data_IF_766747620917
#
_entry.id   IF_766747620917
#
_cell.length_a   1.000
_cell.length_b   1.000
_cell.length_c   1.000
_cell.angle_alpha   90.00
_cell.angle_beta   90.00
_cell.angle_gamma   90.00
#
_symmetry.space_group_name_H-M   'P 1'
#
loop_
_entity.id
_entity.type
_entity.pdbx_description
1 polymer ?
#
# COMPACT_ATOMS: atom_id res chain seq x y z
N UNK A 1 -45.09 39.69 -17.97
CA UNK A 1 -45.59 41.28 -17.78
C UNK A 1 -46.14 41.30 -16.16
N UNK A 2 -45.77 42.03 -15.38
CA UNK A 2 -46.03 42.85 -14.04
C UNK A 2 -46.30 41.84 -13.13
N UNK A 3 -46.32 41.68 -11.56
CA UNK A 3 -45.77 42.51 -11.02
C UNK A 3 -46.91 43.04 -10.17
N UNK A 4 -46.51 42.66 -8.59
CA UNK A 4 -47.41 43.80 -7.54
C UNK A 4 -48.97 43.57 -6.49
N UNK A 5 -49.02 42.31 -5.79
CA UNK A 5 -49.22 42.77 -4.36
C UNK A 5 -50.47 43.87 -3.86
N UNK A 6 -51.32 43.85 -3.11
CA UNK A 6 -51.66 44.01 -2.24
C UNK A 6 -52.18 43.33 -1.04
N UNK A 7 -51.72 43.13 0.12
CA UNK A 7 -52.08 44.16 1.41
C UNK A 7 -53.60 43.47 1.88
N UNK A 8 -54.29 44.05 3.35
CA UNK A 8 -53.43 44.59 4.58
C UNK A 8 -54.07 44.20 5.76
N UNK A 9 -53.31 44.07 6.99
CA UNK A 9 -53.99 44.29 7.71
C UNK A 9 -55.46 43.53 8.65
N UNK A 10 -54.79 42.16 9.14
CA UNK A 10 -55.84 41.98 10.42
C UNK A 10 -54.57 41.61 11.34
N UNK A 11 -55.37 42.33 12.59
CA UNK A 11 -55.47 42.35 13.90
C UNK A 11 -53.88 41.99 14.63
N UNK A 12 -53.24 43.35 15.14
CA UNK A 12 -52.80 43.85 16.15
C UNK A 12 -53.42 43.33 17.50
N UNK A 13 -52.87 42.45 18.16
CA UNK A 13 -52.56 42.40 19.84
C UNK A 13 -53.86 42.45 20.61
N UNK A 14 -53.79 41.07 21.38
CA UNK A 14 -54.36 40.94 22.41
C UNK A 14 -53.14 39.89 22.80
N UNK A 15 -53.10 40.72 24.08
CA UNK A 15 -51.82 39.64 25.13
C UNK A 15 -51.90 38.41 25.74
N UNK A 16 -51.13 37.40 25.76
CA UNK A 16 -50.82 36.28 26.15
C UNK A 16 -49.47 35.46 26.37
N UNK A 17 -48.64 35.99 26.84
CA UNK A 17 -47.78 34.82 27.72
C UNK A 17 -46.69 33.91 26.16
N UNK A 18 -46.09 33.99 26.33
CA UNK A 18 -44.28 32.66 26.16
C UNK A 18 -44.31 32.89 24.53
N UNK A 19 -43.42 33.54 23.88
CA UNK A 19 -42.30 32.88 23.33
C UNK A 19 -40.87 34.42 23.21
N UNK A 20 -40.44 34.09 24.03
CA UNK A 20 -38.58 34.50 23.56
C UNK A 20 -37.95 34.01 22.85
N UNK A 21 -37.15 34.80 22.51
CA UNK A 21 -36.14 33.85 21.25
C UNK A 21 -36.38 32.94 20.30
N UNK A 22 -36.93 33.43 19.00
CA UNK A 22 -36.56 32.41 17.79
C UNK A 22 -36.33 32.74 16.77
N UNK A 23 -35.42 33.77 17.02
CA UNK A 23 -34.43 33.86 15.71
C UNK A 23 -33.12 34.13 15.54
N UNK A 24 -32.25 33.04 15.77
CA UNK A 24 -31.50 32.27 15.21
C UNK A 24 -31.06 30.50 15.65
N UNK A 25 -31.96 29.82 15.14
CA UNK A 25 -31.05 28.76 14.19
C UNK A 25 -31.19 28.26 13.06
N UNK A 26 -31.76 28.59 12.06
CA UNK A 26 -31.37 28.88 10.43
C UNK A 26 -30.38 29.10 9.66
N UNK A 27 -29.41 29.26 10.73
CA UNK A 27 -28.29 29.87 9.48
C UNK A 27 -27.06 28.66 10.00
N UNK A 28 -27.21 27.54 10.83
CA UNK A 28 -26.10 26.38 10.75
C UNK A 28 -26.54 25.42 10.12
N UNK A 29 -27.00 25.45 9.12
CA UNK A 29 -27.35 24.06 7.67
C UNK A 29 -26.67 24.65 6.86
N UNK A 30 -24.84 24.55 6.70
CA UNK A 30 -23.90 24.08 5.73
C UNK A 30 -22.67 24.15 6.30
N UNK A 31 -22.33 24.28 7.00
CA UNK A 31 -20.70 24.33 7.94
C UNK A 31 -20.47 23.10 8.30
N UNK A 32 -19.69 22.01 7.85
CA UNK A 32 -19.22 20.87 7.95
C UNK A 32 -18.79 21.04 10.03
N UNK A 33 -18.98 20.12 10.32
CA UNK A 33 -18.92 20.19 11.91
C UNK A 33 -16.81 20.10 11.78
N UNK A 34 -16.33 20.38 13.19
CA UNK A 34 -14.59 20.00 13.41
C UNK A 34 -14.45 18.62 12.72
N UNK A 35 -14.78 17.43 13.36
CA UNK A 35 -14.40 16.33 12.59
C UNK A 35 -14.77 15.69 11.35
N UNK A 36 -15.49 16.15 10.82
CA UNK A 36 -15.79 16.20 9.72
C UNK A 36 -14.63 16.81 8.74
N UNK A 37 -14.47 18.18 8.81
CA UNK A 37 -13.45 18.70 8.74
C UNK A 37 -11.79 18.38 8.69
N UNK A 38 -11.74 17.74 10.37
CA UNK A 38 -10.57 17.01 10.49
C UNK A 38 -9.96 15.82 9.77
N UNK A 39 -11.37 14.86 9.42
CA UNK A 39 -11.64 13.87 8.44
C UNK A 39 -10.72 13.75 7.10
N UNK A 40 -11.82 14.85 6.56
CA UNK A 40 -11.62 15.29 5.31
C UNK A 40 -10.16 15.47 5.09
N UNK A 41 -9.65 16.82 5.62
CA UNK A 41 -8.39 17.10 5.61
C UNK A 41 -7.22 15.15 6.07
N UNK A 42 -7.53 14.31 6.76
CA UNK A 42 -6.89 13.03 6.59
C UNK A 42 -7.28 12.51 5.23
N UNK A 43 -8.49 12.79 4.49
CA UNK A 43 -8.88 11.46 3.53
C UNK A 43 -7.72 12.49 2.50
N UNK A 44 -7.75 13.63 2.00
CA UNK A 44 -7.23 13.90 1.18
C UNK A 44 -5.64 13.84 1.85
N UNK A 45 -5.26 13.78 2.67
CA UNK A 45 -3.67 14.02 2.74
C UNK A 45 -3.47 12.24 2.52
N UNK A 46 -3.98 11.05 2.67
CA UNK A 46 -3.64 9.64 3.00
C UNK A 46 -3.99 9.29 1.01
N UNK A 47 -4.88 10.29 -0.14
CA UNK A 47 -5.42 10.25 -1.30
C UNK A 47 -3.86 10.24 -1.91
N UNK A 48 -3.46 12.02 -1.95
CA UNK A 48 -2.24 12.60 -2.11
C UNK A 48 -0.87 12.02 -1.84
N UNK A 49 -0.52 11.23 -0.84
CA UNK A 49 0.39 9.95 0.07
C UNK A 49 0.13 9.07 -0.68
N UNK A 50 -0.53 8.42 -1.00
CA UNK A 50 -0.95 7.25 -2.13
C UNK A 50 -0.27 7.51 -3.39
N UNK A 51 -0.87 8.54 -4.12
CA UNK A 51 -0.87 9.01 -5.53
C UNK A 51 0.55 9.56 -5.82
N UNK A 52 0.98 10.03 -4.77
CA UNK A 52 2.23 10.41 -4.39
C UNK A 52 3.51 9.72 -4.13
N UNK A 53 3.08 8.54 -4.27
CA UNK A 53 4.19 7.30 -3.48
C UNK A 53 5.32 7.64 -2.05
N UNK A 54 4.53 8.88 -1.02
CA UNK A 54 5.18 9.46 -0.42
C UNK A 54 4.63 8.21 1.03
N UNK A 55 5.35 7.15 0.76
CA UNK A 55 5.22 5.77 2.06
C UNK A 55 5.83 6.70 3.17
N UNK A 56 6.42 7.36 3.63
CA UNK A 56 6.90 8.26 5.02
C UNK A 56 5.42 8.98 5.42
N UNK A 57 5.05 9.65 4.49
CA UNK A 57 4.11 10.74 4.60
C UNK A 57 2.49 9.68 5.13
N UNK A 58 2.42 8.74 4.87
CA UNK A 58 1.49 7.46 4.90
C UNK A 58 1.64 7.10 6.35
N UNK A 59 3.10 6.78 6.62
CA UNK A 59 3.58 5.99 7.86
C UNK A 59 3.27 7.59 8.95
N UNK A 60 3.91 8.37 8.65
CA UNK A 60 3.84 9.51 9.67
C UNK A 60 2.22 10.17 9.84
N UNK A 61 1.25 9.55 9.26
CA UNK A 61 -0.40 10.20 8.87
C UNK A 61 -0.51 8.55 10.00
N UNK A 62 0.08 7.60 10.40
CA UNK A 62 -0.44 6.42 11.26
C UNK A 62 -0.77 7.42 12.78
N UNK A 63 -2.04 6.66 13.69
CA UNK A 63 -1.73 6.75 14.82
C UNK A 63 -0.29 6.16 15.68
N UNK A 64 0.40 6.96 16.95
CA UNK A 64 1.26 6.38 17.73
C UNK A 64 1.14 4.81 17.97
N UNK A 65 0.07 4.64 18.36
CA UNK A 65 0.43 2.65 18.51
C UNK A 65 0.41 2.48 17.58
N UNK A 66 -0.42 2.67 16.16
CA UNK A 66 -0.22 1.95 14.66
C UNK A 66 1.52 2.21 14.54
N UNK A 67 1.98 3.31 14.26
CA UNK A 67 3.60 3.38 14.59
C UNK A 67 4.31 2.19 15.09
N UNK A 68 4.32 2.36 16.15
CA UNK A 68 4.43 1.27 17.59
C UNK A 68 4.65 0.02 16.86
N UNK A 69 3.50 -0.78 16.63
CA UNK A 69 3.19 -1.93 16.18
C UNK A 69 4.38 -2.48 14.76
N UNK A 70 4.32 -1.18 13.98
CA UNK A 70 5.02 -2.01 12.63
C UNK A 70 6.68 -1.74 13.19
N UNK A 71 6.97 -0.32 13.67
CA UNK A 71 8.68 -0.98 14.50
C UNK A 71 8.30 -2.15 15.30
N UNK A 72 7.60 -2.82 15.72
CA UNK A 72 7.67 -3.76 16.81
C UNK A 72 7.97 -5.41 16.17
N UNK A 73 6.70 -5.17 14.70
CA UNK A 73 6.65 -6.41 13.51
C UNK A 73 8.22 -6.14 12.88
N UNK A 74 8.81 -4.97 12.99
CA UNK A 74 10.10 -4.91 12.26
C UNK A 74 11.57 -5.27 12.99
N UNK A 75 11.28 -4.88 14.06
CA UNK A 75 12.07 -5.63 14.99
C UNK A 75 12.73 -6.81 15.70
N UNK A 76 11.12 -6.99 15.42
CA UNK A 76 10.80 -8.76 15.53
C UNK A 76 11.35 -9.83 14.79
N UNK A 77 11.10 -9.03 13.48
CA UNK A 77 11.72 -9.54 12.26
C UNK A 77 13.10 -9.50 12.25
N UNK A 78 14.11 -8.46 12.47
CA UNK A 78 15.69 -8.51 12.57
C UNK A 78 15.82 -8.99 13.38
N UNK A 79 15.26 -9.50 14.43
CA UNK A 79 15.79 -10.14 15.62
C UNK A 79 15.43 -11.78 16.05
N UNK A 80 14.80 -11.84 14.53
CA UNK A 80 14.43 -13.57 14.40
C UNK A 80 14.99 -14.06 13.67
N UNK A 81 15.23 -12.89 12.61
CA UNK A 81 15.81 -13.71 11.26
C UNK A 81 17.08 -14.08 11.81
N UNK A 82 17.83 -15.36 10.55
CA UNK A 82 18.87 -16.25 11.07
C UNK A 82 20.25 -15.03 9.69
N UNK A 83 21.13 -14.75 10.71
CA UNK A 83 22.17 -13.88 9.87
C UNK A 83 22.04 -14.94 8.44
N UNK A 84 22.74 -15.82 8.19
CA UNK A 84 23.31 -16.35 7.44
C UNK A 84 22.17 -16.60 5.52
N UNK A 85 20.95 -17.05 6.55
CA UNK A 85 19.59 -16.83 5.70
C UNK A 85 19.84 -15.38 5.37
N UNK A 86 19.50 -13.98 6.02
CA UNK A 86 19.31 -12.49 5.75
C UNK A 86 20.36 -11.86 4.47
N UNK A 87 21.90 -12.94 5.04
CA UNK A 87 22.72 -12.94 3.74
C UNK A 87 22.68 -13.24 2.22
N UNK A 88 21.81 -14.27 2.61
CA UNK A 88 21.97 -15.19 1.04
C UNK A 88 20.27 -14.27 0.84
N UNK A 89 19.37 -13.67 1.33
CA UNK A 89 18.16 -13.25 0.78
C UNK A 89 19.31 -11.83 -0.08
N UNK A 90 19.91 -11.23 0.85
CA UNK A 90 20.36 -9.46 0.23
C UNK A 90 21.29 -9.89 -0.82
N UNK A 91 22.00 -10.74 -0.95
CA UNK A 91 22.99 -11.33 -2.46
C UNK A 91 22.23 -11.34 -3.23
N UNK A 92 21.02 -12.41 -3.15
CA UNK A 92 20.00 -12.68 -4.30
C UNK A 92 19.33 -11.28 -4.65
N UNK A 93 18.68 -10.61 -3.63
CA UNK A 93 17.95 -9.29 -4.16
C UNK A 93 19.40 -8.13 -4.80
N UNK A 94 20.46 -8.23 -4.49
CA UNK A 94 21.69 -7.72 -5.31
C UNK A 94 21.98 -8.29 -6.59
N UNK A 95 21.59 -9.68 -7.16
CA UNK A 95 21.68 -10.49 -8.07
C UNK A 95 20.26 -9.59 -9.12
N UNK A 96 19.61 -10.15 -8.51
CA UNK A 96 18.05 -9.51 -9.20
C UNK A 96 18.01 -8.25 -9.88
N UNK A 97 18.18 -7.65 -8.92
CA UNK A 97 18.37 -5.92 -9.28
C UNK A 97 19.56 -5.40 -10.49
N UNK A 98 20.85 -6.71 -10.66
CA UNK A 98 21.81 -6.47 -11.29
C UNK A 98 20.90 -7.10 -12.83
N UNK A 99 20.20 -8.02 -12.50
CA UNK A 99 19.19 -8.60 -14.27
C UNK A 99 18.62 -7.64 -14.31
N UNK A 100 17.95 -6.87 -13.64
CA UNK A 100 16.72 -5.98 -13.58
C UNK A 100 17.77 -4.23 -14.43
N UNK A 101 18.94 -4.07 -13.92
CA UNK A 101 19.70 -3.50 -14.73
C UNK A 101 20.42 -3.57 -16.21
N UNK A 102 20.71 -5.03 -16.00
CA UNK A 102 21.46 -5.46 -17.22
C UNK A 102 20.50 -5.56 -18.70
N UNK A 103 19.47 -5.73 -18.21
CA UNK A 103 17.89 -6.48 -18.96
C UNK A 103 16.93 -5.58 -19.08
N UNK A 104 17.17 -4.15 -18.53
CA UNK A 104 16.34 -3.26 -18.39
C UNK A 104 15.40 -2.99 -20.07
N UNK A 105 16.12 -3.03 -21.05
CA UNK A 105 15.17 -2.93 -22.53
C UNK A 105 14.52 -3.98 -22.65
N UNK A 106 15.21 -5.19 -22.53
CA UNK A 106 14.26 -6.44 -22.50
C UNK A 106 12.83 -6.28 -21.78
N UNK A 107 13.39 -5.91 -20.57
CA UNK A 107 12.00 -6.30 -19.41
C UNK A 107 10.91 -4.37 -19.91
N UNK A 108 11.28 -3.84 -20.25
CA UNK A 108 10.56 -2.24 -20.77
C UNK A 108 9.56 -2.52 -22.28
N UNK A 109 10.84 -3.70 -23.24
CA UNK A 109 9.80 -3.84 -24.09
C UNK A 109 8.64 -4.92 -23.78
N UNK A 110 8.82 -5.55 -22.79
CA UNK A 110 7.57 -6.79 -22.45
C UNK A 110 6.59 -5.97 -21.22
N UNK A 111 7.16 -5.00 -20.59
CA UNK A 111 6.17 -3.66 -19.96
C UNK A 111 5.24 -3.18 -21.42
N UNK A 112 6.00 -2.54 -22.12
CA UNK A 112 5.26 -2.16 -23.15
C UNK A 112 4.26 -3.06 -24.20
N UNK A 113 4.74 -4.31 -24.26
CA UNK A 113 2.92 -4.83 -24.81
C UNK A 113 2.55 -4.89 -23.82
N UNK A 114 2.26 -5.39 -22.75
CA UNK A 114 2.02 -5.59 -21.73
C UNK A 114 0.22 -4.49 -21.27
N UNK A 115 1.22 -2.84 -21.51
CA UNK A 115 0.64 -1.63 -21.66
C UNK A 115 0.00 -1.54 -23.21
N UNK A 116 0.33 -1.52 -23.79
CA UNK A 116 -0.39 -1.81 -25.15
C UNK A 116 -1.73 -2.87 -25.62
N UNK A 117 -1.70 -3.93 -24.53
CA UNK A 117 -2.84 -4.87 -24.59
C UNK A 117 -3.73 -4.48 -23.46
N UNK A 118 -3.42 -3.44 -22.71
CA UNK A 118 -4.30 -2.90 -21.50
C UNK A 118 -4.67 -1.24 -22.26
N UNK A 119 -4.54 -1.06 -23.29
CA UNK A 119 -5.01 0.21 -24.09
C UNK A 119 -4.08 1.52 -23.36
N UNK A 120 -3.06 1.28 -22.93
CA UNK A 120 -2.43 2.59 -22.18
C UNK A 120 -0.98 2.69 -22.70
N UNK A 121 -0.73 2.06 -24.25
CA UNK A 121 0.90 2.47 -24.93
C UNK A 121 1.76 3.55 -24.23
N UNK A 122 3.14 2.09 -23.96
CA UNK A 122 4.26 3.36 -23.92
C UNK A 122 5.66 2.93 -23.95
N UNK A 123 6.01 3.78 -25.09
CA UNK A 123 7.40 3.34 -25.67
C UNK A 123 8.85 2.34 -24.46
N UNK A 124 8.82 1.59 -25.20
CA UNK A 124 9.77 0.64 -24.50
C UNK A 124 11.05 1.47 -24.15
N UNK A 125 11.61 2.73 -24.93
CA UNK A 125 12.57 3.28 -24.71
C UNK A 125 12.29 4.36 -23.51
N UNK A 126 11.07 4.49 -22.78
CA UNK A 126 10.65 5.26 -21.81
C UNK A 126 10.91 4.68 -20.61
N UNK A 127 10.42 3.14 -20.78
CA UNK A 127 10.26 2.96 -19.40
C UNK A 127 11.60 2.14 -19.62
N UNK A 128 12.73 1.88 -19.75
CA UNK A 128 13.77 1.70 -19.89
C UNK A 128 14.44 2.27 -18.26
N UNK A 129 14.36 3.39 -18.69
CA UNK A 129 15.31 4.07 -18.15
C UNK A 129 14.67 4.16 -16.50
N UNK A 130 13.18 4.28 -16.32
CA UNK A 130 12.31 3.92 -15.32
C UNK A 130 12.98 3.01 -14.45
N UNK A 131 12.51 1.49 -15.33
CA UNK A 131 13.22 0.00 -14.66
C UNK A 131 14.58 0.00 -14.10
N UNK A 132 15.65 0.78 -14.86
CA UNK A 132 16.74 0.72 -14.14
C UNK A 132 17.20 1.83 -12.71
N UNK A 133 16.55 2.73 -12.63
CA UNK A 133 16.64 3.59 -11.59
C UNK A 133 16.23 2.41 -11.02
N UNK A 134 14.95 2.23 -10.91
CA UNK A 134 13.98 1.12 -9.40
C UNK A 134 15.29 0.33 -9.10
N UNK A 135 15.54 -0.67 -10.26
CA UNK A 135 16.45 -1.12 -9.72
C UNK A 135 17.66 -1.40 -8.80
N UNK A 136 18.25 -0.36 -9.47
CA UNK A 136 19.39 0.63 -8.59
C UNK A 136 18.99 0.77 -7.10
N UNK A 137 18.01 1.89 -7.47
CA UNK A 137 17.30 2.16 -5.89
C UNK A 137 17.11 0.70 -5.36
N UNK A 138 16.56 -0.39 -5.00
CA UNK A 138 16.06 -1.34 -4.92
C UNK A 138 17.78 -2.18 -4.35
N UNK A 139 18.70 -2.21 -5.11
CA UNK A 139 20.12 -2.31 -5.19
C UNK A 139 20.27 -1.70 -3.46
N UNK A 140 20.74 -0.60 -3.95
CA UNK A 140 21.27 0.15 -2.63
C UNK A 140 20.06 0.30 -1.25
N UNK A 141 18.93 0.05 -1.39
CA UNK A 141 18.12 -0.38 -0.07
C UNK A 141 18.10 -1.44 0.28
N UNK A 142 17.96 -2.49 -0.40
CA UNK A 142 18.46 -3.97 0.31
C UNK A 142 19.61 -3.97 0.90
N UNK A 143 20.99 -3.43 0.55
CA UNK A 143 22.09 -3.50 1.10
C UNK A 143 22.18 -2.81 2.57
N UNK A 144 21.69 -1.52 2.41
CA UNK A 144 20.91 -1.04 3.61
C UNK A 144 20.37 -1.24 4.91
N UNK A 145 19.33 -2.45 4.36
CA UNK A 145 18.68 -2.87 4.82
C UNK A 145 19.40 -4.48 5.78
N UNK A 146 19.80 -3.62 6.89
CA UNK A 146 20.79 -5.29 7.35
C UNK A 146 19.95 -5.41 8.88
N UNK A 147 20.14 -6.65 9.23
CA UNK A 147 19.62 -7.21 10.41
C UNK A 147 20.26 -5.89 11.70
N UNK A 148 20.92 -5.09 11.88
CA UNK A 148 20.64 -4.65 13.03
C UNK A 148 20.26 -2.94 12.63
N UNK A 149 19.56 -2.38 11.34
CA UNK A 149 18.80 -1.55 10.62
C UNK A 149 17.64 -2.50 11.09
N UNK A 150 17.01 -3.28 10.83
CA UNK A 150 15.77 -3.62 10.90
C UNK A 150 15.54 -3.99 12.76
N UNK A 151 16.62 -4.25 13.87
CA UNK A 151 16.62 -4.92 14.90
C UNK A 151 16.16 -2.81 15.52
N UNK A 152 16.99 -2.23 15.08
CA UNK A 152 16.74 -0.92 15.71
C UNK A 152 15.39 -0.15 15.97
N UNK A 153 14.59 -0.81 14.57
CA UNK A 153 13.16 -0.82 14.52
C UNK A 153 12.79 1.05 14.29
N UNK A 154 13.74 1.59 13.51
CA UNK A 154 13.20 2.73 13.41
C UNK A 154 12.83 3.00 12.03
N UNK A 155 11.43 2.63 12.16
CA UNK A 155 11.21 2.67 10.82
C UNK A 155 10.75 3.62 9.66
N UNK A 156 10.74 5.14 10.49
CA UNK A 156 10.98 6.21 9.94
C UNK A 156 11.48 7.26 9.69
N UNK A 157 13.27 6.48 10.33
CA UNK A 157 14.08 6.51 9.17
C UNK A 157 14.74 5.76 8.26
N UNK A 158 14.18 4.64 8.32
CA UNK A 158 14.20 3.49 6.98
C UNK A 158 13.64 4.07 5.92
N UNK A 159 12.61 4.59 6.25
CA UNK A 159 11.26 5.33 5.08
C UNK A 159 11.94 6.25 4.60
N UNK A 160 12.67 6.95 5.00
CA UNK A 160 13.49 8.42 4.39
C UNK A 160 14.41 8.60 3.42
N UNK A 161 15.19 7.20 3.27
CA UNK A 161 15.98 6.47 2.56
C UNK A 161 15.60 7.19 0.91
N UNK A 162 16.39 7.68 0.50
CA UNK A 162 16.05 8.41 -1.08
C UNK A 162 15.76 7.32 -2.02
N UNK A 163 15.90 6.01 -1.79
CA UNK A 163 15.38 4.76 -2.65
C UNK A 163 14.31 4.36 -2.43
N UNK A 164 13.52 4.78 -1.62
CA UNK A 164 11.78 4.42 -1.70
C UNK A 164 11.35 5.40 -2.46
N UNK A 165 12.00 6.89 -2.29
CA UNK A 165 11.42 7.83 -3.43
C UNK A 165 11.69 7.36 -4.72
N UNK A 166 12.84 7.01 -4.98
CA UNK A 166 13.30 6.69 -6.34
C UNK A 166 12.73 5.38 -7.09
N UNK A 167 12.11 4.37 -6.05
CA UNK A 167 11.29 3.43 -6.22
C UNK A 167 9.66 4.36 -6.84
N UNK A 168 9.40 4.70 -5.98
CA UNK A 168 7.91 5.30 -5.52
C UNK A 168 7.74 6.20 -7.19
N UNK A 169 8.67 6.83 -7.41
CA UNK A 169 8.61 7.69 -8.74
C UNK A 169 8.32 6.59 -10.01
N UNK A 170 9.59 5.89 -9.98
CA UNK A 170 9.38 4.93 -11.27
C UNK A 170 8.51 4.17 -11.38
N UNK A 171 7.85 4.00 -10.14
CA UNK A 171 6.18 3.24 -10.13
C UNK A 171 5.20 3.87 -11.07
N UNK A 172 5.09 5.50 -10.34
CA UNK A 172 4.02 6.73 -10.93
C UNK A 172 4.18 6.76 -12.39
N UNK A 173 5.40 6.45 -13.19
CA UNK A 173 5.43 6.82 -14.31
C UNK A 173 5.06 5.82 -15.16
N UNK A 174 4.93 4.14 -14.12
CA UNK A 174 4.11 3.11 -15.24
C UNK A 174 2.76 3.07 -14.64
N UNK A 175 2.24 3.64 -13.98
CA UNK A 175 1.06 3.71 -13.73
C UNK A 175 0.42 5.36 -13.77
N UNK A 176 -0.06 5.83 -14.64
CA UNK A 176 -0.80 6.61 -15.05
C UNK A 176 -2.29 6.88 -14.21
N UNK A 177 -2.85 5.80 -13.74
CA UNK A 177 -4.03 5.54 -13.51
C UNK A 177 -4.47 5.81 -11.99
N UNK A 178 -3.51 5.79 -11.44
CA UNK A 178 -3.42 6.49 -9.73
C UNK A 178 -4.55 7.22 -9.56
N UNK A 179 -5.37 7.10 -8.87
CA UNK A 179 -6.98 8.06 -8.85
C UNK A 179 -6.74 8.38 -7.43
N UNK A 180 -6.66 9.81 -7.21
CA UNK A 180 -7.17 9.90 -6.27
C UNK A 180 -8.62 10.77 -6.70
N UNK A 181 -9.83 10.54 -6.38
CA UNK A 181 -11.09 11.37 -6.19
C UNK A 181 -10.98 12.50 -5.67
N UNK A 182 -11.72 13.36 -5.95
CA UNK A 182 -11.99 14.71 -5.06
C UNK A 182 -12.86 14.56 -3.87
N UNK A 183 -12.23 14.96 -2.84
CA UNK A 183 -13.62 14.85 -1.87
C UNK A 183 -14.61 16.40 -1.86
N UNK A 184 -15.75 15.39 -1.95
CA UNK A 184 -16.53 16.41 -2.62
C UNK A 184 -18.13 16.34 -1.44
N UNK A 185 -17.58 15.46 0.12
CA UNK A 185 -18.53 16.02 1.19
C UNK A 185 -17.81 15.06 2.26
N UNK A 186 -18.39 15.08 3.50
CA UNK A 186 -18.40 14.05 4.39
C UNK A 186 -19.78 14.26 5.23
N UNK A 187 -20.05 13.22 6.22
CA UNK A 187 -21.09 13.55 6.99
C UNK A 187 -20.86 12.58 8.48
N UNK A 188 -21.05 12.80 9.72
CA UNK A 188 -20.98 12.54 10.97
C UNK A 188 -21.90 11.35 11.15
N UNK A 189 -21.44 10.05 10.97
CA UNK A 189 -22.15 8.68 11.58
C UNK A 189 -22.54 8.74 13.18
N UNK A 190 -23.26 7.97 13.36
CA UNK A 190 -24.19 7.94 14.73
C UNK A 190 -23.14 7.09 16.04
N UNK A 191 -22.20 6.36 15.03
CA UNK A 191 -20.97 5.49 15.77
C UNK A 191 -20.42 6.37 16.25
N UNK A 192 -19.88 7.71 16.20
CA UNK A 192 -18.64 8.37 15.82
C UNK A 192 -17.71 8.47 14.85
N UNK A 193 -17.62 7.87 13.68
CA UNK A 193 -16.77 7.63 12.56
C UNK A 193 -17.56 9.37 11.55
N UNK A 194 -16.12 9.22 10.73
CA UNK A 194 -17.04 10.55 9.41
C UNK A 194 -16.79 9.43 8.74
N UNK A 195 -18.18 9.85 7.71
CA UNK A 195 -18.06 9.41 6.15
C UNK A 195 -17.70 10.23 5.63
N UNK A 196 -16.40 9.80 4.58
CA UNK A 196 -15.90 11.08 3.72
C UNK A 196 -16.06 10.42 2.44
N UNK A 197 -17.03 11.17 1.26
CA UNK A 197 -17.45 10.86 -0.24
C UNK A 197 -16.13 11.52 -1.28
N UNK A 198 -15.37 10.62 -1.88
CA UNK A 198 -14.77 10.90 -3.11
C UNK A 198 -15.30 10.73 -4.23
N UNK A 199 -14.90 11.87 -5.09
CA UNK A 199 -15.16 11.31 -6.91
C UNK A 199 -14.68 11.15 -7.35
N UNK A 200 -14.60 10.19 -7.72
CA UNK A 200 -13.43 9.39 -8.93
C UNK A 200 -13.71 10.38 -10.28
N UNK A 201 -12.27 9.97 -11.07
CA UNK A 201 -12.32 10.66 -12.63
C UNK A 201 -13.14 10.46 -13.07
N UNK A 202 -13.62 9.39 -13.02
CA UNK A 202 -15.00 8.56 -14.15
C UNK A 202 -16.52 9.20 -13.33
N UNK A 203 -16.25 9.71 -12.34
CA UNK A 203 -17.27 10.63 -12.06
C UNK A 203 -18.39 10.11 -10.63
N UNK A 204 -17.69 8.73 -10.39
CA UNK A 204 -18.66 7.61 -9.71
C UNK A 204 -18.26 8.02 -8.14
N UNK A 205 -19.10 7.96 -7.10
CA UNK A 205 -18.90 8.54 -5.69
C UNK A 205 -18.42 7.64 -4.89
N UNK A 206 -17.71 7.66 -4.16
CA UNK A 206 -17.05 6.15 -2.99
C UNK A 206 -16.89 7.10 -1.48
N UNK A 207 -18.02 6.35 -0.83
CA UNK A 207 -18.20 6.69 0.47
C UNK A 207 -17.10 6.14 1.34
N UNK A 208 -16.19 6.58 2.05
CA UNK A 208 -15.28 5.87 2.90
C UNK A 208 -15.44 6.30 4.21
N UNK A 209 -15.75 5.78 5.28
CA UNK A 209 -15.72 6.24 6.97
C UNK A 209 -14.63 5.96 7.45
N UNK A 210 -14.49 6.84 8.15
CA UNK A 210 -13.00 7.52 8.96
C UNK A 210 -13.57 7.12 10.74
N UNK A 211 -12.21 6.62 11.05
CA UNK A 211 -12.50 7.16 12.64
C UNK A 211 -11.47 7.50 13.15
N UNK A 212 -11.34 8.38 14.85
CA UNK A 212 -10.35 8.72 15.22
C UNK A 212 -9.61 7.83 16.33
N UNK A 213 -8.60 7.41 15.83
CA UNK A 213 -7.42 6.57 16.75
C UNK A 213 -6.16 7.18 16.93
N UNK A 214 -6.17 7.31 18.36
CA UNK A 214 -5.08 8.32 19.10
C UNK A 214 -5.01 9.37 18.68
N UNK A 215 -5.95 9.94 18.21
CA UNK A 215 -6.58 11.28 17.58
C UNK A 215 -6.16 11.56 16.65
N UNK A 216 -6.20 10.66 15.76
CA UNK A 216 -5.72 10.64 14.50
C UNK A 216 -6.96 9.92 13.41
N UNK A 217 -7.24 10.55 12.76
CA UNK A 217 -8.48 10.29 11.81
C UNK A 217 -7.97 9.23 10.89
N UNK A 218 -8.44 7.79 10.62
CA UNK A 218 -7.67 6.24 9.74
C UNK A 218 -8.57 5.79 9.22
N UNK A 219 -8.85 5.18 7.97
CA UNK A 219 -9.93 4.73 7.04
C UNK A 219 -11.07 3.61 8.23
N UNK A 220 -11.67 3.46 8.22
CA UNK A 220 -12.29 2.85 9.51
C UNK A 220 -11.48 1.37 8.93
N UNK A 221 -11.86 0.50 8.15
CA UNK A 221 -11.44 -1.06 7.57
C UNK A 221 -10.09 -0.97 8.45
N UNK A 222 -9.34 -0.26 7.84
CA UNK A 222 -8.12 0.00 8.56
C UNK A 222 -7.33 0.00 10.06
N UNK A 223 -8.63 0.51 10.67
CA UNK A 223 -8.56 0.46 12.07
C UNK A 223 -8.99 -0.20 12.77
N UNK A 224 -10.26 -1.36 11.91
CA UNK A 224 -10.99 -2.49 12.59
C UNK A 224 -10.15 -3.91 12.21
N UNK A 225 -9.14 -4.16 11.18
CA UNK A 225 -8.47 -5.09 10.98
C UNK A 225 -6.87 -5.06 11.72
N UNK A 226 -6.64 -3.96 11.75
CA UNK A 226 -5.56 -3.28 12.18
C UNK A 226 -4.64 -4.11 13.18
N UNK A 227 -5.50 -4.45 14.35
CA UNK A 227 -4.83 -5.45 15.25
C UNK A 227 -4.66 -6.44 15.15
N UNK A 228 -5.68 -7.32 14.59
CA UNK A 228 -5.19 -8.43 14.01
C UNK A 228 -4.26 -8.61 12.72
N UNK A 229 -4.26 -7.85 12.46
CA UNK A 229 -2.97 -8.01 11.25
C UNK A 229 -1.53 -7.65 11.35
N UNK A 230 -1.66 -7.02 12.87
CA UNK A 230 -0.45 -6.46 13.33
C UNK A 230 0.27 -7.99 14.22
N UNK A 231 -0.74 -8.94 14.81
CA UNK A 231 0.03 -10.37 15.66
C UNK A 231 -0.28 -10.69 14.62
N UNK A 232 -1.30 -11.31 13.57
CA UNK A 232 -0.95 -12.40 12.50
C UNK A 232 0.57 -11.72 11.82
N UNK A 233 1.14 -10.82 11.33
CA UNK A 233 2.26 -10.64 11.02
C UNK A 233 3.28 -10.99 12.81
N UNK A 234 3.06 -11.10 13.66
CA UNK A 234 4.15 -11.12 14.41
C UNK A 234 3.99 -12.74 14.80
N UNK A 235 2.94 -13.16 14.70
CA UNK A 235 2.88 -15.08 14.84
C UNK A 235 3.49 -15.22 13.70
N UNK A 236 3.08 -14.89 12.04
CA UNK A 236 4.07 -15.16 11.04
C UNK A 236 5.60 -15.14 11.46
N UNK A 237 6.02 -14.37 12.16
CA UNK A 237 7.37 -14.13 12.09
C UNK A 237 7.91 -14.78 13.10
N UNK A 238 7.12 -15.36 14.10
CA UNK A 238 7.86 -16.46 15.01
C UNK A 238 7.43 -18.26 14.32
N UNK A 239 6.28 -18.18 13.69
CA UNK A 239 6.24 -19.46 12.66
C UNK A 239 7.59 -19.78 11.99
N UNK A 240 8.09 -18.69 11.46
CA UNK A 240 9.33 -18.61 10.29
C UNK A 240 10.50 -19.20 10.81
N UNK A 241 10.61 -19.26 12.20
CA UNK A 241 12.14 -19.95 12.61
C UNK A 241 12.54 -21.21 11.87
N UNK A 242 14.12 -20.68 11.24
CA UNK A 242 14.61 -21.76 10.78
C UNK A 242 15.35 -23.05 11.63
N UNK A 243 14.76 -23.99 11.57
CA UNK A 243 15.30 -24.93 12.14
C UNK A 243 16.62 -25.86 11.49
N UNK A 244 17.26 -26.10 11.57
CA UNK A 244 18.54 -26.67 11.16
C UNK A 244 18.40 -27.35 10.02
N UNK A 245 17.11 -28.20 9.23
CA UNK A 245 17.04 -28.54 8.14
C UNK A 245 16.49 -27.76 7.35
N UNK A 246 15.61 -26.94 7.46
CA UNK A 246 15.04 -25.89 6.79
C UNK A 246 16.27 -25.23 6.41
N UNK A 247 17.04 -24.57 7.58
CA UNK A 247 18.15 -23.25 6.95
C UNK A 247 19.19 -24.57 5.78
N UNK A 248 19.41 -25.63 6.18
CA UNK A 248 19.86 -26.29 5.35
C UNK A 248 19.54 -26.68 4.21
N UNK A 249 18.24 -26.86 4.07
CA UNK A 249 17.36 -26.69 2.65
C UNK A 249 17.24 -25.33 2.15
N UNK A 250 17.24 -24.06 2.87
CA UNK A 250 17.47 -22.77 2.33
C UNK A 250 18.76 -22.48 1.10
N UNK A 251 19.65 -22.97 2.09
CA UNK A 251 20.60 -22.16 1.73
C UNK A 251 21.65 -23.88 0.58
N UNK A 252 20.84 -24.94 0.92
CA UNK A 252 21.23 -25.47 -0.63
C UNK A 252 20.71 -25.34 -2.02
N UNK A 253 19.45 -24.63 -1.97
CA UNK A 253 19.10 -23.82 -3.02
C UNK A 253 19.62 -22.69 -3.76
N UNK A 254 20.10 -21.82 -2.91
CA UNK A 254 20.76 -21.00 -3.06
C UNK A 254 21.49 -20.50 -4.11
N UNK A 255 22.82 -21.38 -4.36
CA UNK A 255 23.30 -21.71 -5.69
C UNK A 255 23.00 -22.15 -6.79
N UNK A 256 21.83 -22.38 -6.70
CA UNK A 256 20.50 -22.70 -8.23
C UNK A 256 19.96 -21.54 -8.35
N UNK A 257 19.46 -20.68 -7.35
CA UNK A 257 18.92 -20.05 -7.77
C UNK A 257 19.46 -18.73 -8.35
N UNK A 258 20.69 -18.66 -7.92
CA UNK A 258 21.61 -17.33 -7.96
C UNK A 258 22.17 -17.98 -9.50
N UNK A 259 22.15 -19.13 -10.12
CA UNK A 259 23.07 -19.30 -11.34
C UNK A 259 21.90 -19.03 -12.40
N UNK A 260 20.47 -18.99 -11.99
CA UNK A 260 19.74 -19.10 -12.38
C UNK A 260 19.44 -17.76 -13.32
N UNK A 261 19.48 -16.81 -12.37
CA UNK A 261 19.76 -15.42 -12.17
C UNK A 261 20.71 -14.89 -13.08
N UNK A 262 22.03 -15.49 -13.21
CA UNK A 262 23.20 -15.21 -13.94
C UNK A 262 23.15 -15.51 -15.32
N UNK A 263 21.92 -16.60 -15.53
CA UNK A 263 21.93 -17.16 -17.17
C UNK A 263 20.79 -16.05 -17.31
N UNK A 264 19.66 -15.46 -16.32
CA UNK A 264 18.81 -14.33 -16.59
C UNK A 264 19.80 -13.15 -17.20
N UNK A 265 20.68 -12.91 -16.71
CA UNK A 265 21.42 -11.82 -16.90
C UNK A 265 22.29 -11.77 -18.15
N UNK A 266 22.52 -13.17 -18.59
CA UNK A 266 23.32 -13.33 -19.96
C UNK A 266 21.99 -13.75 -21.01
N UNK A 267 20.63 -13.64 -20.67
CA UNK A 267 19.97 -13.72 -21.62
C UNK A 267 19.78 -12.87 -22.97
N UNK A 268 19.82 -12.73 -23.99
CA UNK A 268 19.90 -11.76 -25.11
C UNK A 268 18.78 -11.66 -25.69
N UNK A 269 17.51 -12.79 -25.23
CA UNK A 269 16.27 -12.43 -25.79
C UNK A 269 15.14 -12.37 -24.65
N UNK A 270 14.30 -11.74 -25.05
CA UNK A 270 12.68 -12.04 -23.92
C UNK A 270 12.29 -13.62 -23.69
N UNK A 271 12.66 -14.25 -24.37
CA UNK A 271 11.89 -15.71 -24.40
C UNK A 271 13.31 -16.71 -23.40
N UNK A 272 14.49 -15.79 -23.59
CA UNK A 272 15.59 -16.04 -22.96
C UNK A 272 15.27 -15.90 -21.54
N UNK A 273 15.05 -14.52 -21.24
CA UNK A 273 15.30 -14.30 -20.07
C UNK A 273 13.82 -14.85 -19.45
N UNK A 274 12.84 -14.83 -19.71
CA UNK A 274 11.35 -15.81 -19.52
C UNK A 274 11.37 -16.92 -19.02
N UNK A 275 12.28 -17.74 -19.71
CA UNK A 275 12.52 -18.84 -19.72
C UNK A 275 14.00 -19.41 -18.54
N UNK A 276 14.64 -18.31 -18.61
CA UNK A 276 15.95 -18.50 -17.51
C UNK A 276 15.03 -18.12 -15.54
N UNK A 277 14.15 -17.32 -16.06
CA UNK A 277 13.67 -16.99 -14.41
C UNK A 277 12.67 -17.88 -14.07
N UNK A 278 11.50 -18.51 -15.52
CA UNK A 278 10.92 -19.50 -14.84
C UNK A 278 11.28 -21.10 -14.51
N UNK A 279 12.10 -21.26 -15.51
CA UNK A 279 13.33 -22.31 -14.95
C UNK A 279 14.00 -21.94 -13.49
N UNK A 280 14.08 -20.96 -13.25
CA UNK A 280 14.64 -21.11 -11.94
C UNK A 280 13.43 -20.78 -10.81
N UNK A 281 12.37 -20.54 -10.51
CA UNK A 281 11.22 -20.43 -9.93
C UNK A 281 10.73 -22.15 -9.85
N UNK A 282 10.73 -22.75 -11.09
CA UNK A 282 10.50 -23.86 -11.51
C UNK A 282 11.13 -24.81 -10.37
N UNK A 283 12.28 -25.17 -10.93
CA UNK A 283 13.33 -25.97 -10.02
C UNK A 283 13.47 -25.31 -8.59
N UNK A 284 13.30 -24.58 -7.92
CA UNK A 284 12.88 -23.98 -6.73
C UNK A 284 11.62 -24.63 -6.14
N UNK A 285 10.73 -24.39 -6.71
CA UNK A 285 9.11 -24.47 -6.02
C UNK A 285 9.31 -26.68 -6.46
N UNK A 286 9.85 -27.33 -7.02
CA UNK A 286 9.80 -28.71 -7.29
C UNK A 286 10.95 -29.29 -6.30
N UNK A 287 12.12 -28.37 -5.54
CA UNK A 287 12.51 -28.52 -4.57
C UNK A 287 12.59 -28.09 -3.46
N UNK A 288 10.96 -27.55 -3.25
CA UNK A 288 10.38 -27.02 -2.11
C UNK A 288 8.76 -27.98 -2.00
N UNK A 289 9.19 -28.84 -2.89
CA UNK A 289 7.90 -30.27 -2.74
C UNK A 289 6.42 -29.96 -3.23
N UNK A 290 6.75 -28.78 -4.48
CA UNK A 290 5.13 -28.99 -5.36
C UNK A 290 4.87 -30.22 -6.01
N UNK A 291 3.52 -30.10 -6.30
CA UNK A 291 2.30 -30.12 -5.68
C UNK A 291 1.35 -31.50 -4.96
N UNK A 292 1.69 -30.84 -3.41
CA UNK A 292 1.10 -32.20 -2.27
C UNK A 292 0.27 -31.84 -1.49
N UNK A 293 0.62 -30.43 -1.06
CA UNK A 293 -0.22 -30.05 -0.20
C UNK A 293 -1.06 -29.34 0.29
N UNK A 294 -2.30 -30.10 -0.15
CA UNK A 294 -3.14 -29.64 -0.11
C UNK A 294 -3.92 -30.01 1.62
N UNK A 295 -4.26 -29.40 2.05
CA UNK A 295 -5.02 -30.12 3.66
C UNK A 295 -6.30 -30.31 3.38
N UNK A 296 -6.29 -31.67 2.99
CA UNK A 296 -7.45 -32.42 3.28
C UNK A 296 -8.91 -31.98 3.43
N UNK A 297 -9.53 -32.73 1.74
CA UNK A 297 -10.71 -33.23 2.00
C UNK A 297 -10.62 -35.08 1.96
N UNK A 298 -10.37 -35.73 2.73
CA UNK A 298 -10.86 -37.14 2.69
C UNK A 298 -12.07 -37.17 1.59
N UNK A 299 -11.61 -38.38 0.63
CA UNK A 299 -12.61 -39.29 0.18
C UNK A 299 -13.85 -39.14 1.33
N UNK A 300 -15.28 -39.00 1.20
CA UNK A 300 -16.09 -40.04 1.30
C UNK A 300 -16.95 -40.34 -0.12
N UNK A 301 -16.85 -41.77 -0.21
CA UNK A 301 -17.85 -42.31 -1.58
C UNK A 301 -18.89 -43.13 -0.72
N UNK A 302 -19.55 -43.28 -1.25
CA UNK A 302 -21.00 -44.61 -0.88
C UNK A 302 -22.09 -43.81 -0.18
N UNK A 303 -22.77 -44.42 -1.14
CA UNK A 303 -24.53 -44.02 -0.66
C UNK A 303 -25.16 -42.48 -0.82
#
# INVERSE_FOLDING_TARGET
MANLTINEKDFKMKRSLCLSLALLPALAVLAATPAEKAAETAAVRYADSLESGRIVDLYSMMPASYQKDVANVVRTFGATMDADIWKEVQSLAGLLADVAVAKSDLLASMAAESLAAEGTPRPAAEIAPDIAKAAKAFKSLSGKLTLDTLKAGDVKAVLTYPEFSAIGESSKSMNKEAVAGAVVGSKAAEDGSVVVTFKQKDGETEDVPFVAVDGTWVPKEMADGWKEGADEMLKGIKEMKFDAAKKQQFLSMMPMLKSGLESAKMATSKEQLQQSLMMSVFSAAMLMGGPGGAPGSSAGADE
#
